data_IF_896791205598
#
_entry.id   IF_896791205598
#
_cell.length_a   1.000
_cell.length_b   1.000
_cell.length_c   1.000
_cell.angle_alpha   90.00
_cell.angle_beta   90.00
_cell.angle_gamma   90.00
#
_symmetry.space_group_name_H-M   'P 1'
#
loop_
_entity.id
_entity.type
_entity.pdbx_description
1 polymer ?
#
# COMPACT_ATOMS: atom_id res chain seq x y z
N UNK A 1 -31.45 33.97 -41.86
CA UNK A 1 -31.33 33.92 -40.48
C UNK A 1 -31.18 33.12 -38.98
N UNK A 2 -30.56 31.95 -39.36
CA UNK A 2 -31.23 30.45 -38.17
C UNK A 2 -29.94 30.18 -37.63
N UNK A 3 -29.92 30.25 -36.44
CA UNK A 3 -28.61 29.85 -35.42
C UNK A 3 -28.38 28.76 -35.65
N UNK A 4 -26.86 28.60 -35.81
CA UNK A 4 -26.22 27.33 -35.25
C UNK A 4 -25.98 27.01 -33.94
N UNK A 5 -26.19 25.60 -33.28
CA UNK A 5 -26.34 25.53 -32.49
C UNK A 5 -25.36 24.43 -31.64
N UNK A 6 -23.84 24.54 -31.27
CA UNK A 6 -22.83 24.26 -31.07
C UNK A 6 -23.36 23.09 -30.56
N UNK A 7 -22.05 21.90 -30.79
CA UNK A 7 -22.20 20.38 -29.75
C UNK A 7 -22.47 20.90 -27.99
N UNK A 8 -23.02 20.21 -27.35
CA UNK A 8 -22.51 20.57 -26.15
C UNK A 8 -21.37 19.00 -25.57
N UNK A 9 -20.21 20.11 -25.27
CA UNK A 9 -19.21 19.24 -24.55
C UNK A 9 -19.56 18.21 -23.78
N UNK A 10 -19.13 16.68 -24.07
CA UNK A 10 -19.64 15.87 -23.01
C UNK A 10 -18.48 15.96 -21.72
N UNK A 11 -18.99 16.63 -20.46
CA UNK A 11 -18.23 16.18 -19.55
C UNK A 11 -17.66 14.98 -19.06
N UNK A 12 -16.14 14.88 -19.58
CA UNK A 12 -15.74 13.74 -18.84
C UNK A 12 -16.19 13.05 -17.37
N UNK A 13 -16.60 12.05 -16.88
CA UNK A 13 -16.20 11.89 -15.32
C UNK A 13 -15.48 12.22 -14.68
N UNK A 14 -15.17 13.23 -13.94
CA UNK A 14 -14.03 13.13 -12.81
C UNK A 14 -13.72 12.54 -12.01
N UNK A 15 -13.36 11.17 -12.14
CA UNK A 15 -12.95 10.08 -10.88
C UNK A 15 -12.42 10.94 -10.32
N UNK A 16 -12.98 11.58 -9.32
CA UNK A 16 -12.45 11.67 -7.89
C UNK A 16 -12.00 10.65 -7.04
N UNK A 17 -11.13 10.16 -6.88
CA UNK A 17 -11.33 8.88 -5.83
C UNK A 17 -11.99 8.61 -4.97
N UNK A 18 -12.64 7.53 -4.91
CA UNK A 18 -13.48 7.43 -3.91
C UNK A 18 -12.74 7.60 -2.62
N UNK A 19 -13.38 7.93 -1.86
CA UNK A 19 -13.54 7.46 0.09
C UNK A 19 -12.97 6.29 0.19
N UNK A 20 -11.56 5.45 0.79
CA UNK A 20 -11.32 4.26 1.23
C UNK A 20 -12.22 4.27 2.11
N UNK A 21 -13.24 2.99 1.73
CA UNK A 21 -14.26 2.02 1.95
C UNK A 21 -14.01 1.40 3.33
N UNK A 22 -13.40 2.01 4.49
CA UNK A 22 -12.57 0.88 5.65
C UNK A 22 -12.69 1.94 6.90
N UNK A 23 -12.67 1.10 7.91
CA UNK A 23 -12.25 1.80 9.42
C UNK A 23 -10.46 1.40 9.15
N UNK A 24 -10.10 2.94 9.92
CA UNK A 24 -8.83 3.57 9.49
C UNK A 24 -7.79 2.08 11.03
N UNK A 25 -7.01 1.81 10.47
CA UNK A 25 -5.93 1.09 11.25
C UNK A 25 -5.13 1.77 12.53
N UNK A 26 -4.69 1.81 13.29
CA UNK A 26 -3.97 2.70 14.35
C UNK A 26 -2.49 2.34 14.26
N UNK A 27 -1.49 3.32 14.69
CA UNK A 27 0.00 3.09 14.60
C UNK A 27 -0.02 2.42 15.66
N UNK A 28 1.10 1.40 15.88
CA UNK A 28 1.78 1.12 16.78
C UNK A 28 3.10 1.87 17.60
N UNK A 29 2.98 2.30 18.88
CA UNK A 29 4.09 3.01 19.40
C UNK A 29 4.91 1.95 19.90
N UNK A 30 4.88 0.74 19.85
CA UNK A 30 5.44 -0.13 20.47
C UNK A 30 6.84 -0.77 19.89
N UNK A 31 6.05 -0.52 18.78
CA UNK A 31 7.12 -0.86 16.91
C UNK A 31 8.19 -0.42 16.93
N UNK A 32 8.88 -1.12 16.20
CA UNK A 32 10.02 -0.51 15.11
C UNK A 32 9.96 0.63 14.20
N UNK A 33 8.70 0.50 13.54
CA UNK A 33 8.84 1.63 12.48
C UNK A 33 6.82 0.89 12.40
N UNK A 34 6.38 2.02 12.31
CA UNK A 34 4.34 2.24 12.04
C UNK A 34 4.19 3.44 11.01
N UNK A 35 2.94 3.59 10.71
CA UNK A 35 2.35 4.64 9.46
C UNK A 35 2.97 5.41 9.50
N UNK A 36 3.12 6.32 8.68
CA UNK A 36 3.66 7.84 8.13
C UNK A 36 5.01 7.63 8.34
N UNK A 37 5.89 6.82 9.63
CA UNK A 37 7.13 7.08 9.19
C UNK A 37 7.77 6.51 7.72
N UNK A 38 8.96 7.80 7.48
CA UNK A 38 9.77 7.15 6.53
C UNK A 38 11.01 5.80 6.40
N UNK A 39 10.90 4.78 5.94
CA UNK A 39 11.67 3.99 6.31
C UNK A 39 12.48 3.78 5.23
N UNK A 40 14.32 3.69 5.62
CA UNK A 40 15.46 3.97 4.05
C UNK A 40 15.46 2.36 4.60
N UNK A 41 16.17 2.01 3.51
CA UNK A 41 16.64 0.64 2.63
C UNK A 41 17.99 0.63 2.36
N UNK A 42 18.59 0.25 3.09
CA UNK A 42 20.12 0.47 2.44
C UNK A 42 20.73 -0.99 1.97
N UNK A 43 21.35 -1.25 1.41
CA UNK A 43 22.04 -2.67 0.81
C UNK A 43 23.22 -3.12 2.08
N UNK A 44 23.36 -4.51 1.17
CA UNK A 44 24.50 -4.45 1.40
C UNK A 44 25.99 -3.62 1.88
N UNK A 45 26.44 -2.89 0.80
CA UNK A 45 27.43 -1.61 0.84
C UNK A 45 26.95 -0.39 1.52
N UNK A 46 25.92 -0.29 2.34
CA UNK A 46 25.31 0.53 3.40
C UNK A 46 25.10 1.59 2.44
N UNK A 47 24.66 1.93 1.09
CA UNK A 47 24.20 2.43 0.58
C UNK A 47 22.55 2.67 -0.05
N UNK A 48 21.96 3.93 0.59
CA UNK A 48 20.62 4.10 0.73
C UNK A 48 19.96 3.75 -0.85
N UNK A 49 19.25 2.88 -0.81
CA UNK A 49 18.47 1.94 -1.78
C UNK A 49 17.53 2.81 -2.47
N UNK A 50 16.52 2.29 -1.00
CA UNK A 50 14.76 3.08 -1.17
C UNK A 50 14.69 3.64 0.13
N UNK A 51 13.40 4.03 0.15
CA UNK A 51 12.26 4.44 1.26
C UNK A 51 11.16 3.87 1.31
N UNK A 52 10.66 3.46 1.78
CA UNK A 52 8.62 3.15 1.93
C UNK A 52 8.51 4.21 3.31
N UNK A 53 7.12 4.61 3.00
CA UNK A 53 5.93 4.88 3.98
C UNK A 53 4.98 4.27 3.78
N UNK A 54 4.63 3.40 5.00
CA UNK A 54 3.09 3.38 4.87
C UNK A 54 2.62 4.33 5.09
N UNK A 55 1.77 5.34 4.45
CA UNK A 55 0.62 6.35 4.74
C UNK A 55 -0.43 6.03 5.27
N UNK A 56 -1.42 5.53 4.51
CA UNK A 56 -2.40 4.77 5.64
C UNK A 56 -2.77 3.30 5.50
N UNK A 57 -3.47 2.95 6.76
CA UNK A 57 -3.73 1.28 6.59
C UNK A 57 -5.41 1.06 6.66
N UNK A 58 -6.00 0.46 6.53
CA UNK A 58 -7.57 0.43 6.99
C UNK A 58 -8.20 -1.24 6.87
N UNK A 59 -8.86 -1.48 7.63
CA UNK A 59 -9.95 -2.90 7.31
C UNK A 59 -11.04 -2.29 6.28
N UNK A 60 -11.03 -3.01 4.98
CA UNK A 60 -11.85 -2.42 4.45
C UNK A 60 -13.52 -3.31 4.83
N UNK A 61 -14.63 -2.40 4.05
CA UNK A 61 -15.88 -2.98 4.95
C UNK A 61 -16.23 -4.46 3.86
N UNK A 62 -16.35 -5.20 4.26
CA UNK A 62 -16.78 -6.34 3.64
C UNK A 62 -18.08 -6.22 3.22
N UNK A 63 -18.57 -6.65 1.90
CA UNK A 63 -19.67 -6.83 1.32
C UNK A 63 -20.16 -8.29 1.23
N UNK A 64 -19.72 -9.27 1.36
CA UNK A 64 -19.71 -10.96 2.04
C UNK A 64 -18.36 -11.35 2.78
N UNK A 65 -19.47 -11.65 4.08
CA UNK A 65 -18.93 -12.58 5.38
C UNK A 65 -18.18 -13.79 4.94
N UNK A 66 -18.06 -14.40 4.11
CA UNK A 66 -17.52 -15.54 3.90
C UNK A 66 -16.25 -15.74 3.28
N UNK A 67 -15.71 -14.56 3.31
CA UNK A 67 -14.41 -13.85 2.20
C UNK A 67 -13.50 -13.61 3.44
N UNK A 68 -13.53 -13.82 4.94
CA UNK A 68 -12.61 -13.20 5.72
C UNK A 68 -12.30 -11.89 5.65
N UNK A 69 -11.73 -11.32 6.84
CA UNK A 69 -11.45 -9.57 6.72
C UNK A 69 -10.53 -9.72 5.93
N UNK A 70 -10.74 -8.03 5.03
CA UNK A 70 -9.73 -7.78 4.05
C UNK A 70 -9.15 -6.36 4.24
N UNK A 71 -7.86 -6.49 4.37
CA UNK A 71 -7.01 -5.41 4.97
C UNK A 71 -6.19 -4.42 3.98
N UNK A 72 -5.84 -3.30 3.77
CA UNK A 72 -5.41 -2.57 2.57
C UNK A 72 -4.17 -1.13 3.42
N UNK A 73 -3.18 -1.71 3.09
CA UNK A 73 -1.98 -0.62 3.07
C UNK A 73 -1.81 0.37 2.28
N UNK A 74 -2.19 1.66 2.04
CA UNK A 74 -1.29 2.37 1.11
C UNK A 74 -0.12 2.71 1.38
N UNK A 75 1.09 2.47 0.36
CA UNK A 75 2.36 2.69 0.35
C UNK A 75 2.72 3.80 -0.58
N UNK A 76 3.68 4.51 -0.03
CA UNK A 76 4.87 5.08 -0.88
C UNK A 76 6.07 4.51 -0.67
N UNK A 77 6.82 4.49 -2.20
CA UNK A 77 7.81 3.49 -2.23
C UNK A 77 8.70 4.79 -3.12
N UNK A 78 9.79 5.43 -2.68
CA UNK A 78 10.70 6.47 -3.14
C UNK A 78 12.28 5.62 -3.71
N UNK A 79 12.72 5.79 -4.70
CA UNK A 79 13.93 5.45 -5.24
C UNK A 79 14.83 6.28 -4.84
N UNK A 80 15.89 6.09 -4.50
CA UNK A 80 17.20 7.06 -3.59
C UNK A 80 18.42 7.17 -4.48
N UNK A 81 19.38 6.03 -4.58
CA UNK A 81 20.48 5.93 -5.40
C UNK A 81 20.76 5.40 -6.71
N UNK A 82 19.75 4.52 -6.74
CA UNK A 82 19.59 3.92 -7.66
C UNK A 82 18.37 3.46 -8.53
N UNK A 83 18.10 2.90 -9.53
CA UNK A 83 16.79 2.18 -10.09
C UNK A 83 16.77 1.18 -9.46
N UNK A 84 15.57 1.11 -8.17
CA UNK A 84 14.86 -0.09 -8.24
C UNK A 84 14.21 -0.91 -8.49
N UNK A 85 13.63 -2.17 -8.45
CA UNK A 85 12.82 -3.03 -9.03
C UNK A 85 11.63 -3.54 -7.70
N UNK A 86 10.24 -2.94 -8.00
CA UNK A 86 9.51 -2.94 -7.41
C UNK A 86 8.43 -3.94 -7.84
N UNK A 87 7.82 -4.95 -6.78
CA UNK A 87 6.43 -5.63 -6.97
C UNK A 87 5.71 -5.97 -6.02
N UNK A 88 4.21 -5.81 -5.84
CA UNK A 88 3.56 -6.98 -4.86
C UNK A 88 3.70 -7.68 -4.34
N UNK A 89 4.48 -8.61 -5.30
CA UNK A 89 5.27 -9.93 -4.49
C UNK A 89 6.22 -9.90 -3.83
N UNK A 90 6.77 -8.94 -3.12
CA UNK A 90 7.75 -8.43 -2.48
C UNK A 90 7.34 -8.39 -1.14
N UNK A 91 5.64 -7.99 -1.07
CA UNK A 91 4.81 -7.52 0.37
C UNK A 91 4.19 -9.03 0.83
N UNK A 92 4.40 -8.73 2.39
CA UNK A 92 3.78 -9.82 3.06
C UNK A 92 3.22 -9.40 3.80
N UNK A 93 1.94 -9.85 4.16
CA UNK A 93 1.35 -9.56 5.67
C UNK A 93 1.49 -10.60 6.81
N UNK A 94 1.85 -10.26 8.24
CA UNK A 94 1.61 -11.24 9.26
C UNK A 94 0.98 -10.43 10.07
N UNK A 95 0.40 -11.65 11.26
CA UNK A 95 -0.61 -11.37 11.98
C UNK A 95 0.25 -11.54 13.35
N UNK A 96 -0.45 -11.72 14.66
CA UNK A 96 0.36 -12.00 16.08
C UNK A 96 0.48 -13.27 16.23
N UNK A 97 0.04 -13.83 15.35
CA UNK A 97 0.78 -15.42 15.57
C UNK A 97 1.57 -15.96 14.54
N UNK A 98 2.71 -15.29 13.84
CA UNK A 98 3.27 -15.15 12.53
C UNK A 98 2.89 -15.95 11.58
N UNK A 99 1.37 -15.75 11.50
CA UNK A 99 1.16 -16.26 10.04
C UNK A 99 0.91 -15.73 8.63
N UNK A 100 1.50 -16.10 7.16
CA UNK A 100 1.86 -15.24 6.69
C UNK A 100 0.67 -14.47 5.56
N UNK A 101 0.06 -14.16 4.93
CA UNK A 101 -0.63 -12.96 4.09
C UNK A 101 -0.26 -12.70 2.87
N UNK A 102 -0.02 -13.51 1.57
CA UNK A 102 0.10 -13.12 0.24
C UNK A 102 -0.80 -11.73 0.16
N UNK A 103 -0.13 -10.73 -0.54
CA UNK A 103 -1.19 -10.06 -1.60
C UNK A 103 -2.44 -10.25 -2.66
N UNK A 104 -3.54 -9.67 -2.56
CA UNK A 104 -5.05 -9.53 -3.60
C UNK A 104 -4.72 -8.73 -4.30
N UNK A 105 -5.18 -8.97 -5.50
CA UNK A 105 -5.33 -8.41 -6.60
C UNK A 105 -6.60 -7.29 -7.28
N UNK A 106 -6.87 -6.05 -8.03
CA UNK A 106 -7.98 -5.84 -8.06
C UNK A 106 -9.14 -5.24 -6.90
N UNK A 107 -8.78 -5.08 -5.67
CA UNK A 107 -9.30 -4.62 -5.06
C UNK A 107 -9.74 -3.63 -4.35
N UNK A 108 -8.49 -2.59 -4.43
CA UNK A 108 -8.60 -1.50 -3.50
C UNK A 108 -7.76 -0.71 -4.79
N UNK A 109 -8.56 0.37 -5.09
CA UNK A 109 -7.30 1.72 -6.11
C UNK A 109 -7.01 3.10 -5.49
N UNK A 110 -5.92 3.23 -6.60
CA UNK A 110 -5.31 3.08 -7.23
C UNK A 110 -4.09 1.95 -6.54
N UNK A 111 -4.21 0.61 -7.37
CA UNK A 111 -3.14 -0.73 -6.87
C UNK A 111 -2.02 -0.38 -7.05
N UNK A 112 -1.44 -0.98 -6.34
CA UNK A 112 0.51 -0.66 -6.52
C UNK A 112 1.02 -1.41 -7.47
N UNK A 113 1.35 -1.22 -8.65
CA UNK A 113 1.98 -1.41 -9.77
C UNK A 113 2.95 -2.09 -9.57
N UNK A 114 3.69 -2.71 -10.43
CA UNK A 114 5.34 -3.49 -10.77
C UNK A 114 5.82 -2.51 -11.74
N UNK A 115 7.33 -2.30 -11.48
CA UNK A 115 8.16 -1.94 -12.52
C UNK A 115 9.25 -1.64 -12.17
N UNK A 116 9.97 -0.67 -12.50
CA UNK A 116 11.11 -0.16 -12.16
C UNK A 116 11.41 1.06 -11.89
N UNK A 117 11.68 1.75 -10.69
CA UNK A 117 11.24 2.91 -10.06
C UNK A 117 12.89 3.78 -9.65
N UNK A 118 12.84 4.55 -10.67
CA UNK A 118 14.02 5.31 -10.89
C UNK A 118 14.98 6.20 -9.94
N UNK A 119 15.80 6.83 -9.86
CA UNK A 119 16.17 7.84 -8.57
C UNK A 119 15.07 8.79 -8.63
N UNK A 120 14.96 9.31 -7.64
CA UNK A 120 14.19 10.62 -7.31
C UNK A 120 12.72 10.16 -7.53
N UNK A 121 12.11 9.18 -8.05
CA UNK A 121 10.90 9.20 -8.27
C UNK A 121 10.49 8.57 -7.14
N UNK A 122 9.22 8.44 -6.88
CA UNK A 122 8.75 7.96 -6.08
C UNK A 122 6.75 7.18 -6.98
N UNK A 123 6.47 6.05 -6.51
CA UNK A 123 5.43 5.48 -6.64
C UNK A 123 4.68 5.53 -5.30
N UNK A 124 2.88 5.46 -5.62
CA UNK A 124 2.16 4.87 -4.86
C UNK A 124 1.24 4.15 -4.97
N UNK A 125 0.70 3.10 -4.01
CA UNK A 125 -0.52 2.40 -4.70
C UNK A 125 -0.82 1.79 -3.41
N UNK A 126 -2.08 1.13 -3.59
CA UNK A 126 -2.66 -0.01 -2.52
C UNK A 126 -2.51 -1.00 -2.38
N UNK A 127 -1.83 -1.73 -2.16
CA UNK A 127 -1.59 -3.34 -1.41
C UNK A 127 -3.09 -3.98 -0.10
N UNK A 128 -3.46 -5.07 -0.91
CA UNK A 128 -4.51 -5.56 0.05
C UNK A 128 -4.69 -6.61 0.25
N UNK A 129 -5.01 -7.16 1.49
CA UNK A 129 -4.78 -8.52 1.65
C UNK A 129 -6.37 -8.86 2.59
N UNK A 130 -6.16 -10.49 1.97
CA UNK A 130 -7.25 -11.34 3.03
C UNK A 130 -6.55 -11.73 4.60
N UNK A 131 -6.88 -10.97 5.68
CA UNK A 131 -6.02 -11.40 6.78
C UNK A 131 -6.77 -12.08 7.36
N UNK A 132 -6.56 -12.48 9.06
CA UNK A 132 -8.13 -12.59 10.16
C UNK A 132 -8.60 -12.16 10.69
N UNK A 133 -9.65 -13.07 11.04
CA UNK A 133 -10.76 -12.90 11.73
C UNK A 133 -10.65 -11.57 13.47
N UNK A 134 -9.76 -11.85 13.75
CA UNK A 134 -8.97 -11.59 15.26
C UNK A 134 -7.50 -11.32 14.87
N UNK A 135 -6.92 -10.41 15.36
CA UNK A 135 -5.28 -10.51 15.62
C UNK A 135 -5.16 -9.04 16.82
N UNK A 136 -4.78 -8.81 17.84
CA UNK A 136 -3.83 -7.67 18.37
C UNK A 136 -3.50 -6.80 17.03
N UNK A 137 -2.53 -7.31 15.92
CA UNK A 137 -1.58 -6.34 15.32
C UNK A 137 -1.63 -7.04 13.73
N UNK A 138 -1.22 -6.58 12.63
CA UNK A 138 -0.61 -7.17 11.50
C UNK A 138 0.81 -5.79 11.52
N UNK A 139 1.53 -6.43 11.01
CA UNK A 139 2.68 -6.30 10.26
C UNK A 139 3.12 -6.33 8.48
N UNK A 140 3.21 -5.27 8.33
CA UNK A 140 3.57 -5.37 6.61
C UNK A 140 4.77 -5.76 6.41
N UNK A 141 5.50 -6.76 5.85
CA UNK A 141 6.51 -6.45 5.31
C UNK A 141 6.79 -6.21 4.17
N UNK A 142 7.72 -5.54 3.54
CA UNK A 142 8.30 -5.30 2.16
C UNK A 142 9.54 -5.58 2.20
N UNK A 143 10.18 -6.84 1.66
CA UNK A 143 11.25 -7.57 1.15
C UNK A 143 12.07 -7.45 -0.13
N UNK A 144 12.69 -6.58 -0.83
CA UNK A 144 13.61 -5.81 -1.77
C UNK A 144 14.69 -7.30 -2.25
N UNK A 145 14.67 -7.48 -3.29
CA UNK A 145 15.89 -8.89 -3.40
C UNK A 145 17.22 -8.16 -2.92
N UNK A 146 17.41 -7.42 -3.00
CA UNK A 146 18.80 -6.32 -2.85
C UNK A 146 19.18 -6.10 -1.27
N UNK A 147 18.54 -5.78 -0.55
CA UNK A 147 18.20 -4.90 0.89
C UNK A 147 17.72 -6.36 1.92
N UNK A 148 17.64 -5.97 3.34
CA UNK A 148 17.17 -6.65 4.58
C UNK A 148 15.35 -5.76 4.53
N UNK A 149 14.52 -6.87 4.99
CA UNK A 149 13.22 -6.81 5.07
C UNK A 149 13.21 -5.72 5.92
N UNK A 150 11.95 -4.65 5.46
CA UNK A 150 11.28 -4.16 6.72
C UNK A 150 10.09 -4.15 7.02
N UNK A 151 9.95 -4.04 8.33
CA UNK A 151 8.41 -4.02 8.83
C UNK A 151 7.70 -3.23 9.58
N UNK A 152 6.50 -2.97 9.25
CA UNK A 152 5.89 -1.73 9.64
C UNK A 152 4.34 -2.34 10.10
N UNK A 153 4.29 -2.10 12.01
CA UNK A 153 3.19 -2.50 12.53
C UNK A 153 2.22 -1.49 12.73
N UNK A 154 0.95 -2.14 12.82
CA UNK A 154 -0.32 -1.55 12.83
C UNK A 154 -1.26 -2.12 14.37
N UNK A 155 -1.91 -1.38 14.63
CA UNK A 155 -3.29 -2.09 15.65
C UNK A 155 -4.57 -2.18 15.20
N UNK A 156 -5.43 -3.31 15.32
CA UNK A 156 -6.61 -3.13 15.05
C UNK A 156 -7.53 -2.34 15.57
N UNK A 157 -8.60 -1.69 15.29
CA UNK A 157 -9.12 -0.54 16.07
C UNK A 157 -10.18 -1.23 17.26
#
# INVERSE_FOLDING_TARGET
>A
MATSQAPAATAAPSLAPEPSQGTALLPDPSADHTIGERIVLSDFFEEQQAAITVVEAIQLRQSDPASGPQFAFLVEIEGLTASIHYNVQQFSMFDDESFEYQPEFGVQQPELEFGDLPKGRKVRGWLTFVGPDSSEYLELQWAPITTDPVFVRVLLP
#
